data_IF_633856728440
#
_entry.id   IF_633856728440
#
_cell.length_a   1.000
_cell.length_b   1.000
_cell.length_c   1.000
_cell.angle_alpha   90.00
_cell.angle_beta   90.00
_cell.angle_gamma   90.00
#
_symmetry.space_group_name_H-M   'P 1'
#
loop_
_entity.id
_entity.type
_entity.pdbx_description
1 polymer ?
#
# COMPACT_ATOMS: atom_id res chain seq x y z
N UNK A 1 15.45 4.68 2.30
CA UNK A 1 15.36 5.10 3.34
C UNK A 1 16.19 6.91 2.85
N UNK A 2 16.93 6.46 1.63
CA UNK A 2 17.96 7.35 0.77
C UNK A 2 17.18 8.31 -0.12
N UNK A 3 15.98 7.89 -0.92
CA UNK A 3 14.98 8.42 -1.52
C UNK A 3 14.02 9.85 -0.78
N UNK A 4 13.65 9.48 0.58
CA UNK A 4 13.24 10.17 1.08
C UNK A 4 14.17 11.26 2.12
N UNK A 5 15.53 11.48 2.09
CA UNK A 5 16.16 12.10 2.64
C UNK A 5 16.19 13.36 1.39
N UNK A 6 16.25 13.12 0.60
CA UNK A 6 16.79 13.89 -0.84
C UNK A 6 15.44 14.37 -1.37
N UNK A 7 13.76 13.87 -0.59
CA UNK A 7 12.52 14.68 -1.52
C UNK A 7 11.92 15.92 -0.38
N UNK A 8 11.61 17.01 -1.02
CA UNK A 8 11.02 18.59 -0.54
C UNK A 8 9.97 18.16 -0.09
N UNK A 9 9.10 17.11 -0.57
CA UNK A 9 7.46 16.41 -0.31
C UNK A 9 7.68 15.14 0.05
N UNK A 10 8.22 14.65 1.15
CA UNK A 10 8.06 13.38 1.51
C UNK A 10 6.76 12.61 1.33
N UNK A 11 5.82 13.25 1.59
CA UNK A 11 4.30 12.57 1.38
C UNK A 11 4.34 12.24 0.21
N UNK A 12 4.71 13.03 -0.89
CA UNK A 12 4.45 12.56 -2.19
C UNK A 12 5.21 10.37 -2.57
N UNK A 13 5.90 10.65 -1.89
CA UNK A 13 6.96 9.35 -2.28
C UNK A 13 5.83 7.84 -2.29
N UNK A 14 4.81 8.26 -1.20
CA UNK A 14 3.73 7.30 -0.35
C UNK A 14 3.02 6.54 -1.22
N UNK A 15 2.73 7.75 -2.29
CA UNK A 15 1.73 7.67 -3.21
C UNK A 15 2.09 6.29 -4.28
N UNK A 16 3.52 6.42 -5.22
CA UNK A 16 3.67 5.48 -6.19
C UNK A 16 4.86 5.34 -6.41
N UNK A 17 5.77 5.56 -5.04
CA UNK A 17 6.92 5.13 -5.44
C UNK A 17 7.79 4.48 -4.23
N UNK A 18 7.11 3.83 -3.34
CA UNK A 18 6.88 2.96 -2.02
C UNK A 18 6.64 1.77 -2.60
N UNK A 19 6.18 1.94 -3.99
CA UNK A 19 5.68 0.11 -4.25
C UNK A 19 6.41 0.04 -5.54
N UNK A 20 6.94 -1.18 -5.78
CA UNK A 20 7.52 -1.42 -7.08
C UNK A 20 6.46 -2.54 -8.46
N UNK A 21 6.01 -1.19 -8.72
CA UNK A 21 4.85 -1.20 -9.66
C UNK A 21 4.55 -2.15 -10.77
N UNK A 22 6.23 -2.38 -11.42
CA UNK A 22 6.80 -3.27 -12.37
C UNK A 22 6.40 -4.72 -11.65
N UNK A 23 7.31 -4.89 -10.62
CA UNK A 23 6.81 -6.49 -10.19
C UNK A 23 5.45 -6.42 -9.86
N UNK A 24 4.65 -5.89 -9.14
CA UNK A 24 3.58 -6.29 -8.59
C UNK A 24 2.55 -6.38 -10.24
N UNK A 25 2.78 -5.50 -11.20
CA UNK A 25 1.83 -5.97 -12.46
C UNK A 25 2.45 -6.91 -12.76
N UNK A 26 3.59 -7.68 -12.97
CA UNK A 26 4.63 -8.93 -13.45
C UNK A 26 4.03 -9.84 -13.04
N UNK A 27 3.77 -9.59 -11.42
CA UNK A 27 2.96 -11.13 -10.59
C UNK A 27 1.64 -11.31 -10.81
N UNK A 28 0.49 -9.50 -10.76
CA UNK A 28 -0.55 -10.23 -11.31
C UNK A 28 -0.65 -10.56 -12.82
N UNK A 29 0.08 -10.28 -14.02
CA UNK A 29 0.06 -10.75 -15.19
C UNK A 29 0.70 -12.52 -15.38
N UNK A 30 1.66 -12.88 -14.40
CA UNK A 30 1.98 -14.17 -14.49
C UNK A 30 0.76 -14.90 -13.85
N UNK A 31 -0.22 -14.40 -12.89
CA UNK A 31 -1.65 -15.32 -12.17
C UNK A 31 -2.66 -15.41 -13.35
N UNK A 32 -2.50 -14.26 -14.07
CA UNK A 32 -3.74 -14.42 -14.98
C UNK A 32 -3.09 -15.70 -15.71
N UNK A 33 -2.07 -15.58 -16.57
CA UNK A 33 -1.70 -16.52 -17.60
C UNK A 33 -1.15 -17.79 -16.90
N UNK A 34 -0.79 -18.59 -16.10
CA UNK A 34 -0.31 -19.52 -15.14
C UNK A 34 -1.52 -19.68 -14.52
N UNK A 35 -1.14 -20.92 -14.08
CA UNK A 35 -1.50 -21.89 -13.30
C UNK A 35 -0.79 -23.24 -12.35
N UNK A 36 -0.04 -22.15 -12.01
CA UNK A 36 1.27 -23.40 -11.36
C UNK A 36 2.04 -22.36 -10.45
N UNK A 37 2.63 -22.56 -9.12
CA UNK A 37 3.23 -21.76 -8.34
C UNK A 37 4.13 -20.67 -8.56
N UNK A 38 3.83 -19.70 -7.93
CA UNK A 38 4.44 -18.64 -7.88
C UNK A 38 5.88 -18.26 -7.24
N UNK A 39 7.23 -18.19 -7.02
CA UNK A 39 8.46 -17.88 -6.32
C UNK A 39 8.59 -16.33 -6.25
N UNK A 40 8.93 -15.74 -5.28
CA UNK A 40 9.08 -14.11 -5.21
C UNK A 40 9.94 -14.17 -4.14
N UNK A 41 11.17 -13.49 -3.60
CA UNK A 41 11.62 -12.80 -2.64
C UNK A 41 10.44 -11.80 -2.42
N UNK A 42 10.23 -11.44 -1.16
CA UNK A 42 9.46 -10.72 0.15
C UNK A 42 10.01 -9.88 1.04
N UNK A 43 9.88 -8.66 1.40
CA UNK A 43 10.21 -7.43 2.30
C UNK A 43 10.62 -8.84 3.49
N UNK A 44 11.11 -8.29 4.40
CA UNK A 44 11.83 -8.80 5.85
C UNK A 44 12.07 -7.33 6.56
N UNK A 45 10.49 -7.78 7.61
CA UNK A 45 10.20 -6.63 8.44
C UNK A 45 11.74 -6.35 8.87
N UNK A 46 12.36 -7.44 9.73
CA UNK A 46 13.21 -6.69 10.63
C UNK A 46 14.64 -5.78 10.22
N UNK A 47 14.82 -6.49 8.94
CA UNK A 47 15.81 -5.66 7.83
C UNK A 47 15.90 -4.63 6.87
N UNK A 48 14.36 -4.88 6.56
CA UNK A 48 14.52 -4.04 5.22
C UNK A 48 14.71 -4.78 4.21
N UNK A 49 15.33 -5.70 3.72
CA UNK A 49 15.62 -6.47 2.40
C UNK A 49 14.70 -6.90 1.96
N UNK A 50 14.36 -7.08 0.74
CA UNK A 50 13.77 -8.13 0.20
C UNK A 50 14.64 -9.58 -0.03
N UNK A 51 14.53 -10.45 1.12
CA UNK A 51 15.13 -11.93 0.93
C UNK A 51 14.30 -12.66 1.62
N UNK A 52 12.92 -12.46 1.72
CA UNK A 52 12.04 -13.95 2.25
C UNK A 52 11.76 -14.31 1.12
N UNK A 53 11.92 -15.43 0.90
CA UNK A 53 11.24 -16.27 0.01
C UNK A 53 10.28 -17.03 0.16
N UNK A 54 8.70 -16.62 -0.60
CA UNK A 54 7.53 -17.24 -0.60
C UNK A 54 7.07 -17.95 -1.59
N UNK A 55 6.12 -18.58 -1.95
CA UNK A 55 5.79 -19.18 -2.99
C UNK A 55 4.05 -19.14 -2.63
N UNK A 56 3.80 -18.87 -3.95
CA UNK A 56 2.34 -18.47 -3.55
C UNK A 56 2.16 -19.53 -5.07
N UNK A 57 0.53 -20.30 -4.68
CA UNK A 57 -0.43 -21.21 -5.34
C UNK A 57 -1.28 -19.96 -6.62
N UNK A 58 -0.52 -20.20 -7.34
CA UNK A 58 -1.52 -19.35 -8.90
C UNK A 58 -2.42 -20.90 -9.22
N UNK A 59 -3.00 -22.09 -8.74
CA UNK A 59 -3.95 -22.47 -9.16
C UNK A 59 -5.00 -22.35 -8.67
N UNK A 60 -5.65 -20.84 -8.13
CA UNK A 60 -6.53 -20.79 -7.01
C UNK A 60 -6.89 -19.60 -8.23
N UNK A 61 -8.33 -19.68 -8.50
CA UNK A 61 -8.99 -18.28 -9.59
C UNK A 61 -9.42 -17.35 -8.78
N UNK A 62 -9.31 -16.90 -7.37
CA UNK A 62 -9.55 -15.72 -7.13
C UNK A 62 -7.94 -14.98 -6.50
N UNK A 63 -7.51 -13.93 -6.97
CA UNK A 63 -6.55 -13.31 -5.85
C UNK A 63 -6.91 -11.86 -5.40
N UNK A 64 -6.70 -11.59 -4.08
CA UNK A 64 -7.10 -10.51 -3.20
C UNK A 64 -5.63 -9.87 -3.05
N UNK A 65 -5.77 -8.71 -4.11
CA UNK A 65 -5.03 -7.78 -3.47
C UNK A 65 -4.93 -6.44 -2.58
N UNK A 66 -4.38 -5.92 -1.58
CA UNK A 66 -4.54 -4.71 -0.93
C UNK A 66 -3.97 -3.93 -0.61
N UNK A 67 -3.79 -2.62 -0.47
CA UNK A 67 -3.32 -1.55 -0.05
C UNK A 67 -4.21 -0.23 -0.78
N UNK A 68 -2.75 0.45 -0.12
CA UNK A 68 -3.69 1.90 0.74
C UNK A 68 -4.28 2.84 -0.94
N UNK A 69 -3.41 3.13 -1.31
CA UNK A 69 -2.76 3.83 -2.77
C UNK A 69 -3.71 3.01 -3.95
N UNK A 70 -3.69 1.77 -3.82
CA UNK A 70 -4.22 0.72 -5.20
C UNK A 70 -5.01 1.47 -6.49
N UNK A 71 -5.90 2.27 -6.11
CA UNK A 71 -6.89 2.84 -7.07
C UNK A 71 -5.95 4.15 -7.96
N UNK A 72 -4.67 4.81 -7.48
CA UNK A 72 -4.13 5.60 -7.76
C UNK A 72 -4.43 5.80 -9.63
N UNK A 73 -5.18 6.75 -10.60
CA UNK A 73 -5.06 6.27 -11.89
C UNK A 73 -3.56 6.36 -12.47
N UNK A 74 -2.58 6.60 -12.29
CA UNK A 74 -1.19 6.76 -12.39
C UNK A 74 -0.56 5.45 -12.40
N UNK A 75 -1.09 4.35 -11.52
CA UNK A 75 -0.65 2.65 -11.40
C UNK A 75 -1.08 2.32 -12.44
N UNK A 76 0.07 1.37 -13.06
CA UNK A 76 -0.29 0.94 -14.31
C UNK A 76 -1.37 -0.46 -14.33
N UNK A 77 -1.24 -0.88 -12.98
CA UNK A 77 -2.17 -2.33 -12.41
C UNK A 77 -3.67 -1.77 -12.44
N UNK A 78 -4.32 -0.05 -12.71
CA UNK A 78 -5.52 0.04 -12.79
C UNK A 78 -6.27 -0.87 -14.22
N UNK A 79 -5.35 -0.87 -14.80
CA UNK A 79 -5.88 -1.95 -16.44
C UNK A 79 -5.65 -3.88 -15.84
N UNK A 80 -5.63 -3.98 -14.53
CA UNK A 80 -5.63 -5.71 -14.64
C UNK A 80 -6.14 -5.88 -13.28
N UNK A 81 -7.39 -4.47 -12.80
CA UNK A 81 -8.22 -5.76 -11.72
C UNK A 81 -9.44 -5.66 -12.42
N UNK A 82 -10.24 -6.66 -12.39
CA UNK A 82 -11.11 -7.14 -12.38
C UNK A 82 -12.54 -6.38 -11.69
N UNK A 83 -11.70 -6.96 -10.57
CA UNK A 83 -13.24 -5.95 -9.48
C UNK A 83 -11.95 -4.95 -8.06
N UNK A 84 -12.83 -3.97 -7.87
CA UNK A 84 -12.57 -3.15 -6.89
C UNK A 84 -13.30 -2.68 -6.04
N UNK A 85 -12.70 -2.92 -4.75
CA UNK A 85 -13.13 -2.67 -3.56
C UNK A 85 -12.57 -1.35 -2.49
N UNK A 86 -13.68 -0.61 -2.25
CA UNK A 86 -13.05 0.34 -1.71
C UNK A 86 -13.51 -0.09 -0.12
N UNK A 87 -12.50 0.05 0.87
CA UNK A 87 -13.17 -0.08 2.33
C UNK A 87 -12.59 2.05 2.52
N UNK A 88 -14.27 2.29 2.81
CA UNK A 88 -14.22 3.67 3.42
C UNK A 88 -14.72 3.74 4.85
N UNK A 89 -13.49 4.45 5.65
CA UNK A 89 -13.90 4.74 6.84
C UNK A 89 -13.50 6.01 7.61
N UNK A 90 -13.92 6.80 8.68
CA UNK A 90 -13.02 7.62 9.27
C UNK A 90 -11.50 7.75 9.45
N UNK A 91 -11.31 8.90 9.19
CA UNK A 91 -9.82 8.57 8.67
C UNK A 91 -8.72 9.25 9.96
N UNK A 92 -9.49 9.38 11.11
CA UNK A 92 -9.56 10.30 12.44
C UNK A 92 -9.40 8.81 13.18
N UNK A 93 -10.54 8.00 12.86
CA UNK A 93 -10.64 6.39 13.44
C UNK A 93 -9.59 5.83 12.87
N UNK A 94 -9.04 5.58 11.26
CA UNK A 94 -8.28 4.98 11.04
C UNK A 94 -7.00 5.28 11.55
N UNK A 95 -6.19 6.34 11.71
CA UNK A 95 -5.28 6.80 12.36
C UNK A 95 -4.85 6.90 13.54
N UNK A 96 -5.75 6.79 14.61
CA UNK A 96 -5.55 6.47 16.21
C UNK A 96 -5.63 4.69 15.54
N UNK A 97 -6.28 4.12 15.39
CA UNK A 97 -5.53 2.42 15.27
C UNK A 97 -4.62 2.33 14.49
N UNK A 98 -4.19 2.81 13.59
CA UNK A 98 -2.43 2.53 12.84
C UNK A 98 -1.61 3.30 13.96
N UNK A 99 -1.64 4.42 14.78
CA UNK A 99 -1.20 4.94 15.67
C UNK A 99 -0.50 4.10 16.96
N UNK A 100 -1.49 3.68 17.32
CA UNK A 100 -1.88 2.49 18.58
C UNK A 100 -0.39 1.27 17.83
N UNK A 101 -1.04 0.92 16.71
CA UNK A 101 0.01 -0.63 16.01
C UNK A 101 1.15 0.01 16.31
N UNK A 102 1.37 0.86 15.46
CA UNK A 102 3.00 1.21 15.26
C UNK A 102 3.81 1.75 16.82
N UNK A 103 3.12 2.59 17.53
CA UNK A 103 3.90 2.35 18.61
C UNK A 103 4.08 1.23 19.43
N UNK A 104 3.16 0.03 19.28
CA UNK A 104 3.30 -1.17 19.58
C UNK A 104 4.64 -1.94 18.82
N UNK A 105 4.37 -1.82 18.00
CA UNK A 105 5.58 -1.99 16.84
C UNK A 105 7.27 -1.62 16.80
N UNK A 106 7.21 -0.55 17.16
CA UNK A 106 8.62 0.24 17.20
C UNK A 106 9.16 0.73 18.68
N UNK A 107 7.86 0.69 19.32
CA UNK A 107 8.16 0.69 20.74
C UNK A 107 9.29 2.48 20.54
N UNK A 108 10.55 2.66 21.31
CA UNK A 108 11.24 3.56 21.87
C UNK A 108 11.68 4.06 20.07
N UNK A 109 11.88 3.45 19.22
CA UNK A 109 11.77 4.32 17.71
C UNK A 109 10.68 4.94 17.12
N UNK A 110 9.90 4.93 17.76
CA UNK A 110 8.60 5.20 17.22
C UNK A 110 8.69 7.07 16.86
N UNK A 111 8.05 7.24 15.66
CA UNK A 111 8.01 9.07 15.74
C UNK A 111 7.06 9.22 16.09
N UNK A 112 6.65 10.53 17.22
CA UNK A 112 5.15 10.86 16.86
C UNK A 112 4.85 11.89 15.66
N UNK A 113 3.63 11.82 15.65
CA UNK A 113 3.28 12.52 14.46
C UNK A 113 3.44 13.94 14.50
N UNK A 114 3.89 14.61 15.36
CA UNK A 114 4.56 15.89 15.51
C UNK A 114 5.40 16.41 14.80
N UNK A 115 6.76 15.14 14.73
CA UNK A 115 8.02 14.97 14.23
C UNK A 115 7.87 15.33 12.94
N UNK A 116 8.51 16.24 11.69
CA UNK A 116 8.42 16.46 10.69
C UNK A 116 8.51 15.01 9.67
N UNK A 117 9.61 14.30 10.19
CA UNK A 117 10.34 12.85 9.88
C UNK A 117 9.30 12.11 10.20
N UNK A 118 8.02 11.59 10.79
CA UNK A 118 7.01 10.77 10.95
C UNK A 118 6.44 9.89 9.84
N UNK A 119 6.46 9.17 9.80
CA UNK A 119 5.77 8.00 8.54
C UNK A 119 5.03 8.61 8.46
N UNK A 120 4.15 8.23 9.83
CA UNK A 120 2.75 8.33 9.99
C UNK A 120 2.30 9.81 9.18
N UNK A 121 2.67 11.07 9.77
CA UNK A 121 2.15 11.95 8.91
C UNK A 121 1.99 11.99 7.88
N UNK A 122 3.57 11.72 7.32
CA UNK A 122 3.52 11.98 6.19
C UNK A 122 2.52 11.31 4.97
N UNK A 123 2.41 9.80 5.06
CA UNK A 123 1.23 8.85 4.87
C UNK A 123 -0.05 9.15 5.08
N UNK A 124 -0.48 9.93 6.05
CA UNK A 124 -1.81 10.83 6.45
C UNK A 124 -1.81 11.78 5.45
N UNK A 125 -0.34 12.73 5.14
CA UNK A 125 -0.70 13.78 4.21
C UNK A 125 -0.92 13.48 2.83
N UNK A 126 -0.13 12.08 2.28
CA UNK A 126 -0.36 11.55 0.92
C UNK A 126 -2.14 10.86 0.97
N UNK A 127 -2.65 10.69 2.14
CA UNK A 127 -3.73 9.95 1.96
C UNK A 127 -4.83 11.03 1.90
N UNK A 128 -4.70 11.88 2.46
CA UNK A 128 -5.83 13.08 2.44
C UNK A 128 -5.83 13.79 1.09
N UNK A 129 -4.73 13.97 0.67
CA UNK A 129 -4.74 14.20 -0.99
C UNK A 129 -5.20 13.40 -1.93
N UNK A 130 -4.47 12.07 -1.82
CA UNK A 130 -4.94 10.93 -2.42
C UNK A 130 -6.77 10.77 -3.06
N UNK A 131 -7.18 10.65 -1.75
CA UNK A 131 -8.55 10.63 -1.56
C UNK A 131 -9.36 12.13 -2.25
N UNK A 132 -8.83 13.18 -1.78
CA UNK A 132 -9.63 14.28 -2.45
C UNK A 132 -9.38 14.55 -3.84
N UNK A 133 -8.17 14.18 -4.16
CA UNK A 133 -7.89 14.52 -6.11
C UNK A 133 -8.48 13.70 -6.52
N UNK A 134 -8.76 12.16 -6.19
CA UNK A 134 -8.73 10.90 -7.01
C UNK A 134 -9.95 10.25 -6.64
N UNK A 135 -10.36 10.68 -5.24
CA UNK A 135 -12.02 9.94 -4.77
C UNK A 135 -12.44 8.75 -5.22
N UNK A 136 -11.25 7.57 -4.76
CA UNK A 136 -11.42 6.11 -5.06
C UNK A 136 -12.85 5.81 -4.77
N UNK A 137 -13.62 5.85 -3.59
CA UNK A 137 -14.92 5.19 -3.88
C UNK A 137 -15.88 5.72 -5.43
N UNK A 138 -15.67 7.00 -5.12
CA UNK A 138 -16.31 7.21 -7.14
C UNK A 138 -16.39 6.01 -7.88
N UNK A 139 -15.14 5.33 -8.00
CA UNK A 139 -14.08 4.47 -9.27
C UNK A 139 -14.10 3.17 -8.89
N UNK A 140 -14.46 2.80 -7.56
CA UNK A 140 -14.83 1.32 -6.98
C UNK A 140 -15.62 0.75 -7.49
N UNK A 141 -16.19 -0.62 -7.76
CA UNK A 141 -17.06 -1.61 -7.71
C UNK A 141 -17.87 -1.49 -6.88
N UNK A 142 -17.22 -1.74 -5.52
CA UNK A 142 -18.26 -1.50 -4.45
C UNK A 142 -17.58 -0.86 -3.12
N UNK A 143 -18.24 -0.32 -2.53
CA UNK A 143 -17.65 0.62 -1.45
C UNK A 143 -18.31 0.01 -0.27
N UNK A 144 -17.66 -0.31 0.63
CA UNK A 144 -17.62 -1.03 1.98
C UNK A 144 -17.19 -0.16 2.99
N UNK A 145 -18.23 0.39 4.15
CA UNK A 145 -17.99 0.89 5.31
C UNK A 145 -17.51 0.02 6.51
N UNK A 146 -16.32 0.87 6.77
CA UNK A 146 -15.29 -0.04 8.30
C UNK A 146 -15.53 0.64 9.13
N UNK A 147 -15.72 -0.02 10.12
CA UNK A 147 -15.87 1.19 11.72
C UNK A 147 -13.91 1.37 12.24
#
# INVERSE_FOLDING_TARGET
KEKLSKTEDKSKIFELEVCDDKKLEDFVSTFRNTNTTYEIDTHNGGTGEINIPKTFDFSKKIMVIEGVFMFHPELPLNKLWDKRIYLEGEIDKIDKRRVKREKERWGKDYFPETHPDSYFRQVTIALKRYIELHRPAETADLVLMVD
#
